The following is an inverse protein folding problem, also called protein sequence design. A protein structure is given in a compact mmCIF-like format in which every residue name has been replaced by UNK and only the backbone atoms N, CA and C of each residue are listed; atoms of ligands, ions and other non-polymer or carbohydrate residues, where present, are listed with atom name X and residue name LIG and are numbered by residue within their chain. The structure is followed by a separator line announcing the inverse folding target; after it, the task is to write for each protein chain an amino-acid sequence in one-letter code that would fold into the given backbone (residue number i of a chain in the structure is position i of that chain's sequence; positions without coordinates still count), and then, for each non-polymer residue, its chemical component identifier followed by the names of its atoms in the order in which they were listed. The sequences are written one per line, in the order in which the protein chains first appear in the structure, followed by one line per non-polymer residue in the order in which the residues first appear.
data_IF_887001048887
#
_entry.id   IF_887001048887
#
_cell.length_a   1.000
_cell.length_b   1.000
_cell.length_c   1.000
_cell.angle_alpha   90.00
_cell.angle_beta   90.00
_cell.angle_gamma   90.00
#
_symmetry.space_group_name_H-M   'P 1'
#
loop_
_entity.id
_entity.type
_entity.pdbx_description
1 polymer ?
#
# COMPACT_ATOMS: atom_id res chain seq x y z
N UNK A 1 -15.69 5.42 -34.31
CA UNK A 1 -15.97 5.52 -32.62
C UNK A 1 -15.00 6.60 -32.38
N UNK A 2 -14.85 7.57 -31.22
CA UNK A 2 -14.28 8.18 -31.07
C UNK A 2 -13.59 7.47 -30.05
N UNK A 3 -11.72 7.36 -30.04
CA UNK A 3 -11.23 6.86 -29.05
C UNK A 3 -11.35 7.75 -27.35
N UNK A 4 -11.22 6.51 -26.59
CA UNK A 4 -11.42 7.21 -25.31
C UNK A 4 -9.94 7.32 -24.76
N UNK A 5 -9.74 8.50 -24.12
CA UNK A 5 -8.38 8.43 -23.88
C UNK A 5 -8.08 8.69 -22.10
N UNK A 6 -7.23 7.05 -21.81
CA UNK A 6 -7.63 7.29 -20.04
C UNK A 6 -5.97 7.37 -19.43
N UNK A 7 -6.50 8.30 -18.11
CA UNK A 7 -4.96 8.37 -17.80
C UNK A 7 -5.16 7.73 -16.30
N UNK A 8 -4.87 6.60 -15.70
CA UNK A 8 -4.35 5.80 -14.86
C UNK A 8 -3.02 5.85 -13.60
N UNK A 9 -3.40 6.66 -12.61
CA UNK A 9 -2.41 6.20 -11.62
C UNK A 9 -2.72 4.74 -10.72
N UNK A 10 -1.97 4.10 -11.55
CA UNK A 10 -1.66 2.62 -10.65
C UNK A 10 -0.94 2.35 -9.55
N UNK A 11 -1.05 1.49 -8.24
CA UNK A 11 -0.17 1.31 -7.46
C UNK A 11 -0.83 0.17 -6.80
N UNK A 12 -1.75 -0.39 -7.11
CA UNK A 12 -2.48 -1.17 -6.24
C UNK A 12 -3.28 -2.48 -7.02
N UNK A 13 -3.46 -3.25 -6.64
CA UNK A 13 -4.11 -4.53 -7.26
C UNK A 13 -5.13 -4.15 -7.74
N UNK A 14 -6.04 -3.20 -6.98
CA UNK A 14 -7.50 -2.72 -8.05
C UNK A 14 -7.05 -1.71 -9.64
N UNK A 15 -5.64 -0.87 -9.13
CA UNK A 15 -4.88 -0.35 -10.36
C UNK A 15 -4.78 -1.47 -11.77
N UNK A 16 -3.84 -2.76 -11.09
CA UNK A 16 -3.86 -3.68 -11.87
C UNK A 16 -4.68 -4.76 -12.57
N UNK A 17 -5.89 -4.44 -11.95
CA UNK A 17 -6.80 -5.02 -12.66
C UNK A 17 -7.67 -4.39 -13.72
N UNK A 18 -7.36 -2.85 -13.51
CA UNK A 18 -8.05 -1.53 -14.83
C UNK A 18 -6.85 -1.94 -15.96
N UNK A 19 -5.65 -2.14 -15.78
CA UNK A 19 -4.06 -2.11 -16.67
C UNK A 19 -5.04 -3.50 -17.40
N UNK A 20 -5.67 -4.09 -16.34
CA UNK A 20 -5.88 -5.72 -17.15
C UNK A 20 -7.31 -5.41 -18.46
N UNK A 21 -7.95 -4.95 -17.78
CA UNK A 21 -9.19 -4.38 -18.62
C UNK A 21 -8.97 -3.28 -19.10
N UNK A 22 -8.55 -2.27 -19.25
CA UNK A 22 -8.25 -1.22 -20.52
C UNK A 22 -7.32 -2.23 -21.71
N UNK A 23 -6.41 -2.93 -21.24
CA UNK A 23 -5.51 -3.36 -22.38
C UNK A 23 -6.50 -4.64 -23.05
N UNK A 24 -7.18 -5.37 -22.69
CA UNK A 24 -8.70 -5.82 -23.62
C UNK A 24 -8.94 -5.13 -24.26
N UNK A 25 -9.67 -3.77 -23.61
CA UNK A 25 -9.95 -2.98 -24.51
C UNK A 25 -9.59 -1.99 -25.40
N UNK A 26 -8.28 -2.02 -25.72
CA UNK A 26 -7.61 -1.44 -26.48
C UNK A 26 -7.72 -1.21 -28.07
N UNK A 27 -7.98 -2.79 -28.49
CA UNK A 27 -8.75 -2.77 -29.67
C UNK A 27 -10.33 -1.93 -29.72
N UNK A 28 -10.58 -1.72 -28.96
CA UNK A 28 -12.25 -1.22 -29.08
C UNK A 28 -12.29 0.20 -28.64
N UNK A 29 -10.66 1.26 -29.04
CA UNK A 29 -10.77 2.02 -28.90
C UNK A 29 -10.53 3.20 -27.83
N UNK A 30 -9.74 1.81 -26.57
CA UNK A 30 -9.22 3.07 -25.29
C UNK A 30 -7.76 3.22 -25.50
N UNK A 31 -7.44 4.34 -25.28
CA UNK A 31 -6.07 4.46 -25.07
C UNK A 31 -5.72 5.05 -24.23
N UNK A 32 -4.42 4.19 -23.13
CA UNK A 32 -4.30 4.23 -21.85
C UNK A 32 -2.85 4.45 -21.55
N UNK A 33 -2.93 5.48 -20.58
CA UNK A 33 -1.49 5.84 -20.07
C UNK A 33 -1.58 5.64 -18.61
N UNK A 34 -0.57 4.94 -18.18
CA UNK A 34 -0.36 3.95 -17.12
C UNK A 34 0.63 4.52 -16.02
N UNK A 35 0.44 5.07 -15.61
CA UNK A 35 1.75 6.24 -14.34
C UNK A 35 2.28 4.83 -13.22
N UNK A 36 2.98 4.63 -12.67
CA UNK A 36 3.74 3.89 -11.66
C UNK A 36 5.01 4.71 -11.28
N UNK A 37 4.83 4.64 -9.71
CA UNK A 37 6.30 5.29 -9.22
C UNK A 37 7.65 4.62 -9.70
N UNK A 38 7.45 3.02 -9.77
CA UNK A 38 8.95 2.21 -9.92
C UNK A 38 8.67 1.47 -11.51
N UNK A 39 10.20 1.21 -11.46
CA UNK A 39 10.43 0.58 -12.48
C UNK A 39 9.37 -1.43 -12.08
N UNK A 40 9.73 -1.63 -10.95
CA UNK A 40 9.00 -2.94 -10.11
C UNK A 40 7.52 -2.79 -10.66
N UNK A 41 6.81 -1.29 -10.23
CA UNK A 41 5.78 -1.47 -10.36
C UNK A 41 5.06 -1.52 -12.23
N UNK A 42 5.74 -1.26 -13.06
CA UNK A 42 5.78 -1.39 -14.41
C UNK A 42 6.27 -3.20 -14.49
N UNK A 43 7.06 -3.49 -14.13
CA UNK A 43 7.42 -4.76 -14.58
C UNK A 43 6.45 -6.07 -13.73
N UNK A 44 5.82 -5.71 -12.88
CA UNK A 44 4.65 -6.41 -12.17
C UNK A 44 3.10 -6.44 -13.29
N UNK A 45 3.00 -5.13 -14.03
CA UNK A 45 2.13 -4.73 -14.83
C UNK A 45 2.35 -5.54 -15.80
N UNK A 46 3.60 -6.03 -16.26
CA UNK A 46 3.75 -6.84 -17.92
C UNK A 46 3.71 -8.13 -17.26
N UNK A 47 4.27 -8.69 -15.90
CA UNK A 47 4.36 -10.19 -15.74
C UNK A 47 2.84 -10.89 -15.83
N UNK A 48 2.08 -10.30 -15.25
CA UNK A 48 0.37 -10.55 -15.38
C UNK A 48 -0.07 -10.93 -16.67
N UNK A 49 0.45 -10.92 -17.82
CA UNK A 49 -0.24 -10.68 -19.14
C UNK A 49 0.82 -11.33 -20.28
N UNK A 50 2.22 -11.65 -19.84
CA UNK A 50 3.09 -12.70 -20.52
C UNK A 50 4.04 -11.66 -21.50
N UNK A 51 3.90 -10.17 -21.19
CA UNK A 51 4.04 -8.95 -22.25
C UNK A 51 3.18 -8.55 -23.09
N UNK A 52 2.19 -9.53 -23.23
CA UNK A 52 0.65 -8.83 -23.95
C UNK A 52 0.44 -7.56 -24.15
N UNK A 53 0.38 -6.79 -22.36
CA UNK A 53 0.11 -5.64 -22.59
C UNK A 53 0.82 -4.63 -22.73
N UNK A 54 2.48 -5.07 -23.43
CA UNK A 54 3.18 -3.98 -23.72
C UNK A 54 2.90 -3.01 -24.58
N UNK A 55 2.37 -3.47 -25.89
CA UNK A 55 1.80 -2.83 -27.06
C UNK A 55 0.90 -2.13 -26.69
N UNK A 56 -0.48 -2.46 -25.65
CA UNK A 56 -1.42 -2.20 -25.57
C UNK A 56 -1.51 -0.81 -24.29
N UNK A 57 -0.67 -0.78 -24.11
CA UNK A 57 -0.70 0.29 -22.17
C UNK A 57 0.93 1.09 -22.62
N UNK A 58 0.26 2.47 -22.45
CA UNK A 58 1.38 3.46 -22.32
C UNK A 58 1.94 3.70 -21.13
N UNK A 59 2.95 2.94 -20.87
CA UNK A 59 3.74 2.64 -19.39
C UNK A 59 5.18 3.78 -18.71
N UNK A 60 4.22 4.03 -18.09
CA UNK A 60 5.24 6.02 -17.59
C UNK A 60 5.98 5.39 -16.15
N UNK A 61 7.08 5.27 -15.75
CA UNK A 61 7.83 4.85 -14.97
C UNK A 61 8.64 6.72 -14.15
N UNK A 62 7.85 6.93 -12.91
CA UNK A 62 8.75 7.58 -11.93
C UNK A 62 7.13 8.42 -11.00
N UNK A 63 7.93 9.49 -10.51
CA UNK A 63 7.00 10.47 -9.77
C UNK A 63 6.84 11.62 -10.26
N UNK A 64 5.43 11.98 -10.26
CA UNK A 64 4.98 13.17 -11.38
C UNK A 64 4.68 13.95 -9.31
N UNK A 65 5.49 15.28 -9.49
CA UNK A 65 5.07 16.81 -9.08
C UNK A 65 3.31 17.22 -9.86
N UNK A 66 2.82 18.41 -9.17
CA UNK A 66 1.73 18.51 -9.47
C UNK A 66 2.14 19.52 -11.20
N UNK A 67 3.17 20.66 -11.11
CA UNK A 67 3.68 20.52 -12.23
C UNK A 67 3.73 19.86 -13.24
N UNK A 68 4.61 18.89 -13.05
CA UNK A 68 4.39 17.78 -14.36
C UNK A 68 3.03 17.08 -14.63
N UNK A 69 2.15 16.86 -13.37
CA UNK A 69 0.98 16.06 -13.65
C UNK A 69 0.24 16.98 -14.86
N UNK A 70 0.29 18.80 -14.74
CA UNK A 70 -0.40 19.51 -15.56
C UNK A 70 0.53 19.68 -16.98
N UNK A 71 1.16 19.24 -16.97
CA UNK A 71 1.82 19.26 -18.14
C UNK A 71 1.35 17.85 -18.88
N UNK A 72 1.61 16.23 -17.92
CA UNK A 72 0.76 15.57 -18.96
C UNK A 72 -0.01 15.54 -19.46
N UNK A 73 -1.36 16.10 -18.01
CA UNK A 73 -2.58 16.25 -18.81
C UNK A 73 -3.04 17.14 -19.76
N UNK A 74 -2.14 18.28 -20.27
CA UNK A 74 -1.86 19.50 -20.97
C UNK A 74 -1.74 18.53 -22.56
N UNK A 75 -1.05 17.65 -22.42
CA UNK A 75 -0.60 16.99 -23.48
C UNK A 75 -1.22 16.10 -24.05
N UNK A 76 -2.01 14.86 -22.99
CA UNK A 76 -2.86 13.84 -23.32
C UNK A 76 -4.16 13.86 -23.35
N UNK A 77 -4.61 15.16 -22.68
CA UNK A 77 -6.02 15.52 -22.90
C UNK A 77 -6.99 14.59 -23.02
N UNK A 78 -6.81 13.88 -21.43
CA UNK A 78 -7.45 12.58 -21.33
C UNK A 78 -8.99 12.77 -20.90
N UNK A 79 -9.76 12.01 -21.57
CA UNK A 79 -11.14 11.82 -21.09
C UNK A 79 -11.20 11.22 -19.61
N UNK A 80 -10.59 10.85 -19.24
CA UNK A 80 -11.09 10.53 -17.92
C UNK A 80 -9.39 10.14 -17.04
N UNK A 81 -9.54 10.37 -15.93
CA UNK A 81 -8.24 10.39 -15.05
C UNK A 81 -9.17 9.11 -13.91
N UNK A 82 -8.14 8.20 -13.64
CA UNK A 82 -8.44 7.15 -12.50
C UNK A 82 -7.50 6.97 -11.91
N UNK A 83 -7.42 7.45 -10.50
CA UNK A 83 -6.52 7.10 -9.28
C UNK A 83 -6.78 5.97 -8.71
N UNK A 84 -6.10 5.06 -9.02
CA UNK A 84 -5.78 3.68 -8.21
C UNK A 84 -4.37 3.65 -7.47
N UNK A 85 -4.29 4.97 -6.79
CA UNK A 85 -3.10 4.99 -6.09
C UNK A 85 -3.59 4.44 -4.07
N UNK A 86 -2.48 3.87 -3.83
CA UNK A 86 -2.60 3.09 -3.00
C UNK A 86 -3.27 4.31 -1.84
N UNK A 87 -4.33 3.96 -0.53
CA UNK A 87 -5.01 4.62 0.40
C UNK A 87 -3.79 5.24 0.93
N UNK A 88 -2.69 5.05 1.76
CA UNK A 88 -2.00 5.92 2.64
C UNK A 88 -1.50 6.88 2.02
N UNK A 89 -1.25 7.00 -0.08
CA UNK A 89 -0.61 7.91 -0.27
C UNK A 89 -1.62 9.07 -0.48
N UNK A 90 -2.08 10.18 0.50
CA UNK A 90 -2.92 10.75 0.34
C UNK A 90 -2.57 12.26 -0.12
N UNK A 91 -1.17 12.06 -0.23
CA UNK A 91 -0.72 13.91 -0.86
C UNK A 91 -0.70 13.65 -2.48
N UNK A 92 -0.03 12.11 -3.17
CA UNK A 92 -0.53 12.03 -4.46
C UNK A 92 -1.92 12.22 -4.92
N UNK A 93 -2.80 11.16 -4.16
CA UNK A 93 -4.19 11.30 -4.24
C UNK A 93 -4.96 12.97 -4.28
N UNK A 94 -4.61 13.91 -3.61
CA UNK A 94 -5.03 15.11 -3.54
C UNK A 94 -4.65 15.76 -4.34
N UNK A 95 -3.18 15.76 -5.08
CA UNK A 95 -2.45 16.43 -6.31
C UNK A 95 -3.14 16.10 -7.40
N UNK A 96 -3.60 15.31 -7.50
CA UNK A 96 -4.28 14.04 -9.02
C UNK A 96 -5.66 14.98 -8.79
N UNK A 97 -6.50 15.16 -7.68
CA UNK A 97 -7.43 15.68 -8.11
C UNK A 97 -7.74 16.75 -7.97
N UNK A 98 -6.57 17.83 -7.48
CA UNK A 98 -6.54 19.26 -7.90
C UNK A 98 -6.23 19.33 -8.74
N UNK A 99 -5.56 18.88 -9.53
CA UNK A 99 -4.93 19.37 -10.87
C UNK A 99 -6.05 19.24 -11.83
N UNK A 100 -6.46 17.83 -11.89
CA UNK A 100 -8.18 17.35 -12.53
C UNK A 100 -9.21 18.22 -12.32
N UNK A 101 -9.66 18.61 -11.08
CA UNK A 101 -9.88 20.09 -10.76
C UNK A 101 -9.81 21.49 -11.66
N UNK A 102 -8.70 21.43 -11.51
CA UNK A 102 -7.66 22.89 -12.36
C UNK A 102 -8.31 23.13 -13.99
N UNK A 103 -8.25 21.54 -14.05
CA UNK A 103 -8.21 21.24 -15.72
C UNK A 103 -9.67 20.88 -16.49
N UNK A 104 -10.66 20.68 -15.22
CA UNK A 104 -11.83 20.61 -15.75
C UNK A 104 -11.81 18.98 -16.70
N UNK A 105 -10.97 18.03 -16.00
CA UNK A 105 -11.35 16.50 -16.45
C UNK A 105 -11.79 15.43 -15.33
N UNK A 106 -12.50 14.44 -16.06
CA UNK A 106 -12.88 13.72 -14.68
C UNK A 106 -11.99 13.11 -13.71
N UNK A 107 -12.63 13.36 -12.50
CA UNK A 107 -11.45 12.60 -11.97
C UNK A 107 -11.81 11.47 -11.68
N UNK A 108 -11.97 9.96 -10.62
CA UNK A 108 -12.08 8.89 -10.46
C UNK A 108 -11.41 8.58 -9.48
N UNK A 109 -11.70 8.37 -7.93
CA UNK A 109 -11.12 7.62 -7.10
C UNK A 109 -11.60 6.38 -7.15
N UNK A 110 -10.53 5.39 -7.32
CA UNK A 110 -10.74 4.03 -7.16
C UNK A 110 -10.88 3.18 -5.01
N UNK A 111 -12.07 3.03 -4.50
CA UNK A 111 -11.76 2.80 -3.86
C UNK A 111 -11.49 1.11 -3.59
N UNK A 112 -10.83 0.68 -1.99
CA UNK A 112 -10.83 -0.93 -2.18
C UNK A 112 -11.32 -1.50 -1.45
N UNK A 113 -12.16 -2.54 -1.96
CA UNK A 113 -12.59 -3.46 -1.30
C UNK A 113 -12.35 -3.60 0.33
N UNK A 114 -13.17 -2.98 1.31
CA UNK A 114 -13.10 -3.93 2.77
C UNK A 114 -12.69 -4.88 2.74
N UNK A 115 -11.88 -5.35 3.36
CA UNK A 115 -11.48 -6.78 4.02
C UNK A 115 -12.27 -7.09 5.15
N UNK A 116 -13.03 -7.47 6.04
CA UNK A 116 -13.87 -7.88 6.82
C UNK A 116 -12.71 -8.60 7.32
N UNK A 117 -12.31 -8.19 8.41
CA UNK A 117 -11.41 -9.95 9.45
C UNK A 117 -11.95 -10.75 9.30
N UNK A 118 -11.46 -12.13 8.55
CA UNK A 118 -12.34 -13.36 9.01
C UNK A 118 -11.85 -13.79 10.24
N UNK A 119 -12.61 -13.78 11.12
CA UNK A 119 -12.58 -14.40 12.69
C UNK A 119 -12.29 -15.93 12.26
N UNK A 120 -11.26 -16.72 13.12
CA UNK A 120 -10.84 -17.58 12.63
C UNK A 120 -10.09 -18.06 14.33
N UNK A 121 -11.40 -19.15 14.25
CA UNK A 121 -11.34 -20.55 15.19
C UNK A 121 -11.32 -19.91 16.90
N UNK A 122 -12.30 -21.13 17.29
CA UNK A 122 -12.68 -21.18 18.79
C UNK A 122 -11.92 -21.80 19.30
N UNK A 123 -10.80 -21.84 20.14
CA UNK A 123 -10.08 -22.18 21.46
C UNK A 123 -8.77 -21.40 21.79
N UNK A 124 -9.37 -20.55 22.95
CA UNK A 124 -8.01 -19.88 23.75
C UNK A 124 -8.48 -18.13 23.41
N UNK A 125 -7.41 -17.98 24.29
CA UNK A 125 -7.77 -16.37 24.10
C UNK A 125 -7.78 -15.75 23.08
N UNK A 126 -8.99 -15.20 22.74
CA UNK A 126 -9.17 -14.51 21.27
C UNK A 126 -7.73 -13.67 21.16
N UNK A 127 -7.74 -13.50 19.66
CA UNK A 127 -6.80 -12.64 19.32
C UNK A 127 -7.25 -11.22 19.30
N UNK A 128 -9.04 -10.61 19.41
CA UNK A 128 -9.63 -9.45 19.53
C UNK A 128 -9.06 -8.80 20.49
N UNK A 129 -8.38 -9.65 21.82
CA UNK A 129 -7.93 -9.31 23.46
C UNK A 129 -7.21 -8.52 23.01
N UNK A 130 -5.97 -8.86 21.73
CA UNK A 130 -4.79 -8.67 21.81
C UNK A 130 -4.36 -7.67 20.65
N UNK A 131 -5.49 -7.06 20.28
CA UNK A 131 -5.90 -6.32 18.97
C UNK A 131 -5.73 -5.17 19.26
N UNK A 132 -4.90 -4.12 19.11
CA UNK A 132 -5.15 -2.36 19.38
C UNK A 132 -5.22 -2.31 17.99
N UNK A 133 -6.19 -1.52 17.78
CA UNK A 133 -6.00 -0.22 16.30
C UNK A 133 -5.84 1.38 16.70
N UNK A 134 -5.13 1.70 16.18
CA UNK A 134 -4.87 3.46 15.84
C UNK A 134 -5.49 4.26 14.43
N UNK A 135 -5.37 5.25 14.97
CA UNK A 135 -5.77 5.88 13.76
C UNK A 135 -4.21 6.68 12.75
N UNK A 136 -3.31 6.63 13.67
CA UNK A 136 -1.77 7.13 13.42
C UNK A 136 -0.96 6.90 13.93
N UNK A 137 0.31 6.84 13.04
CA UNK A 137 1.57 6.15 13.59
C UNK A 137 1.84 7.24 14.85
N UNK A 138 1.35 8.43 15.12
CA UNK A 138 1.78 9.14 16.22
C UNK A 138 0.99 8.32 17.37
N UNK A 139 -0.02 7.46 17.46
CA UNK A 139 -1.11 7.01 17.93
C UNK A 139 -0.26 6.13 18.35
N UNK A 140 0.01 5.14 17.38
CA UNK A 140 0.83 3.96 17.68
C UNK A 140 1.94 3.92 18.27
N UNK A 141 2.97 5.06 18.55
CA UNK A 141 4.14 5.25 19.24
C UNK A 141 3.75 5.61 20.61
N UNK A 142 2.95 6.31 21.07
CA UNK A 142 2.17 6.93 22.15
C UNK A 142 1.87 5.32 23.30
N UNK A 143 1.01 4.94 22.29
CA UNK A 143 0.91 3.66 22.60
C UNK A 143 1.80 2.64 22.87
N UNK A 144 3.11 2.13 22.21
CA UNK A 144 4.18 1.27 22.49
C UNK A 144 4.99 1.80 23.62
N UNK A 145 4.93 3.58 23.84
CA UNK A 145 5.79 4.44 24.98
C UNK A 145 5.09 3.79 26.52
N UNK A 146 3.55 3.20 26.16
CA UNK A 146 2.89 2.97 27.39
C UNK A 146 3.65 1.38 28.40
N UNK A 147 3.08 1.67 29.62
CA UNK A 147 3.93 0.85 30.91
C UNK A 147 3.60 -0.67 30.27
N UNK A 148 2.24 -1.20 29.57
CA UNK A 148 1.97 -2.62 28.97
C UNK A 148 3.14 -2.86 28.00
N UNK A 149 3.61 -1.89 26.97
CA UNK A 149 4.67 -2.10 26.03
C UNK A 149 6.13 -1.66 25.98
N UNK A 150 6.19 -1.08 26.79
CA UNK A 150 7.85 -0.80 27.00
C UNK A 150 8.87 -1.38 26.80
N UNK A 151 8.62 -2.65 27.72
CA UNK A 151 9.43 -3.93 27.69
C UNK A 151 9.49 -4.83 26.54
N UNK A 152 8.24 -4.58 25.90
CA UNK A 152 8.24 -5.51 24.85
C UNK A 152 8.81 -5.43 23.03
N UNK A 153 9.37 -6.55 22.32
CA UNK A 153 10.09 -6.47 21.36
C UNK A 153 9.09 -6.23 20.14
N UNK A 154 9.30 -5.56 19.20
CA UNK A 154 8.13 -4.60 18.11
C UNK A 154 8.95 -5.12 16.71
N UNK A 155 8.18 -5.90 16.46
CA UNK A 155 8.29 -5.90 14.77
C UNK A 155 7.33 -5.10 13.64
N UNK A 156 8.31 -4.11 13.61
CA UNK A 156 7.85 -2.88 12.38
C UNK A 156 7.41 -3.51 11.29
N UNK A 157 6.10 -3.76 10.75
CA UNK A 157 5.91 -4.22 9.04
C UNK A 157 5.26 -2.64 8.51
N UNK A 158 5.39 -1.66 8.50
CA UNK A 158 4.85 -0.47 8.12
C UNK A 158 5.54 0.20 7.23
N UNK A 159 6.45 -0.39 6.71
CA UNK A 159 7.36 0.24 5.67
C UNK A 159 8.59 1.57 6.37
N UNK A 160 9.93 1.63 5.65
CA UNK A 160 10.90 2.57 6.19
C UNK A 160 10.33 4.00 6.27
N UNK A 161 9.34 4.18 5.44
CA UNK A 161 8.30 6.03 4.89
C UNK A 161 8.03 6.46 6.29
N UNK A 162 8.03 5.24 7.68
CA UNK A 162 7.59 6.06 8.83
C UNK A 162 8.74 6.02 9.87
N UNK A 163 10.22 5.96 9.65
CA UNK A 163 11.15 6.19 10.11
C UNK A 163 10.88 7.03 11.20
N UNK A 164 10.99 8.50 10.67
CA UNK A 164 10.89 9.90 11.33
C UNK A 164 10.14 9.71 12.95
N UNK A 165 8.98 8.77 12.42
CA UNK A 165 8.15 8.03 13.93
C UNK A 165 8.53 7.01 14.93
N UNK A 166 9.13 6.44 13.78
CA UNK A 166 9.74 5.21 14.72
C UNK A 166 10.94 5.40 15.92
N UNK A 167 11.62 6.28 15.66
CA UNK A 167 12.95 7.30 16.34
C UNK A 167 12.26 7.45 17.40
N UNK A 168 10.72 7.83 17.90
CA UNK A 168 10.15 8.33 19.20
C UNK A 168 9.84 7.58 19.83
N UNK A 169 10.26 5.81 19.25
CA UNK A 169 9.64 4.80 20.23
C UNK A 169 10.61 4.65 21.59
N UNK A 170 10.56 4.44 22.45
CA UNK A 170 11.69 4.78 23.64
C UNK A 170 12.58 3.01 23.71
N UNK A 171 13.53 3.46 23.44
CA UNK A 171 14.84 2.00 23.42
C UNK A 171 14.23 1.25 21.76
N UNK A 172 13.90 1.98 21.01
CA UNK A 172 13.58 1.11 19.49
C UNK A 172 14.76 0.97 18.82
N UNK A 173 16.31 1.35 19.47
CA UNK A 173 17.36 0.79 19.11
C UNK A 173 17.85 -0.30 19.55
N UNK A 174 17.16 -0.98 21.01
CA UNK A 174 17.44 -2.28 21.22
C UNK A 174 16.32 -3.28 21.36
N UNK A 175 15.27 -3.44 20.49
CA UNK A 175 13.69 -3.42 20.85
C UNK A 175 12.79 -3.27 19.37
N UNK A 176 13.18 -2.64 18.96
CA UNK A 176 12.49 -2.10 17.63
C UNK A 176 13.04 -2.98 16.39
N UNK A 177 12.40 -4.11 15.88
CA UNK A 177 12.80 -4.45 14.56
C UNK A 177 11.96 -4.43 13.69
N UNK A 178 13.19 -3.65 12.43
CA UNK A 178 12.29 -2.73 11.11
C UNK A 178 12.38 -4.00 10.08
N UNK A 179 11.11 -4.06 9.26
CA UNK A 179 10.60 -4.73 8.17
C UNK A 179 10.65 -3.84 7.27
N UNK A 180 11.65 -3.78 5.31
CA UNK A 180 12.01 -3.20 5.11
C UNK A 180 12.38 -4.00 3.57
N UNK A 181 11.83 -3.26 2.11
CA UNK A 181 11.78 -3.84 0.86
C UNK A 181 14.16 -4.11 0.80
N UNK A 182 14.52 -4.47 0.39
CA UNK A 182 15.70 -4.53 0.16
C UNK A 182 16.21 -3.45 -0.90
N UNK A 183 16.11 -2.64 -0.61
CA UNK A 183 16.55 -1.30 -1.14
C UNK A 183 17.93 -0.49 -0.54
N UNK A 184 18.99 -0.09 -1.41
CA UNK A 184 20.00 -0.01 -0.37
C UNK A 184 19.92 1.22 0.11
N UNK A 185 18.96 2.17 -0.04
CA UNK A 185 18.93 3.54 0.44
C UNK A 185 17.84 3.75 1.43
N UNK A 186 16.55 3.22 1.46
CA UNK A 186 16.39 2.33 2.52
C UNK A 186 16.91 1.49 3.48
N UNK A 187 17.35 0.98 3.35
CA UNK A 187 18.74 0.27 4.17
C UNK A 187 19.54 1.78 4.71
N UNK A 188 20.23 2.29 4.28
CA UNK A 188 21.46 3.23 4.64
C UNK A 188 20.19 4.33 5.97
N UNK A 189 18.75 4.58 4.97
CA UNK A 189 18.61 5.79 6.09
C UNK A 189 17.78 5.32 7.19
N UNK A 190 17.50 3.53 8.05
CA UNK A 190 17.40 2.89 8.61
C UNK A 190 18.35 2.90 9.52
N UNK A 191 19.59 2.78 9.11
CA UNK A 191 20.78 3.10 9.67
C UNK A 191 21.23 4.64 10.28
N UNK A 192 21.35 5.12 9.30
CA UNK A 192 21.22 6.59 9.87
C UNK A 192 20.64 7.34 10.74
N UNK A 193 18.89 6.46 10.59
CA UNK A 193 18.43 6.88 11.69
C UNK A 193 18.46 6.33 13.39
N UNK A 194 19.51 5.34 12.68
CA UNK A 194 20.19 4.76 14.48
C UNK A 194 19.44 3.49 14.51
N UNK A 195 18.89 2.93 13.88
CA UNK A 195 18.20 1.38 13.90
C UNK A 195 19.75 0.09 14.20
N UNK A 196 19.79 -0.59 14.74
CA UNK A 196 20.81 -1.53 15.01
C UNK A 196 20.58 -2.36 13.32
N UNK A 197 22.10 -3.01 12.75
CA UNK A 197 21.73 -3.44 11.63
C UNK A 197 21.21 -4.63 11.95
N UNK A 198 21.78 -5.24 12.68
CA UNK A 198 20.97 -6.90 13.07
C UNK A 198 19.25 -6.41 13.78
N UNK A 199 18.78 -5.56 13.80
CA UNK A 199 17.47 -5.54 13.87
C UNK A 199 16.55 -5.03 12.55
N UNK A 200 16.94 -4.86 11.36
CA UNK A 200 16.99 -4.75 9.88
C UNK A 200 16.91 -6.13 9.31
N UNK A 201 15.34 -6.58 8.69
CA UNK A 201 14.94 -7.30 7.82
C UNK A 201 14.38 -6.66 6.59
N UNK A 202 15.73 -7.40 5.68
CA UNK A 202 15.32 -6.33 4.34
C UNK A 202 15.11 -7.69 3.42
N UNK A 203 13.09 -7.58 3.26
CA UNK A 203 12.71 -8.41 2.83
C UNK A 203 11.79 -8.22 1.82
N UNK A 204 11.21 -8.90 0.30
CA UNK A 204 10.07 -8.21 -0.22
C UNK A 204 9.18 -9.31 -0.16
N UNK A 205 7.58 -8.79 0.41
CA UNK A 205 6.50 -9.53 0.63
C UNK A 205 5.75 -9.64 -0.91
N UNK A 206 4.70 -10.02 -0.67
CA UNK A 206 3.77 -11.37 0.32
C UNK A 206 4.54 -11.96 0.86
N UNK A 207 4.38 -12.12 2.28
CA UNK A 207 4.88 -12.51 3.05
C UNK A 207 3.66 -14.34 3.54
N UNK A 208 3.83 -15.73 4.09
CA UNK A 208 2.82 -15.95 4.52
C UNK A 208 2.61 -16.55 5.97
N UNK A 209 2.14 -17.08 6.38
CA UNK A 209 1.75 -16.76 7.66
C UNK A 209 3.06 -17.58 8.38
N UNK A 210 3.47 -18.59 8.05
CA UNK A 210 4.89 -19.26 8.22
C UNK A 210 5.88 -18.69 8.50
N UNK A 211 6.37 -17.52 7.39
CA UNK A 211 7.38 -16.72 7.57
C UNK A 211 7.05 -15.72 8.60
N UNK A 212 6.00 -14.98 8.15
CA UNK A 212 5.62 -13.76 9.72
C UNK A 212 5.65 -14.64 11.23
N UNK A 213 5.35 -16.01 11.10
CA UNK A 213 5.54 -16.36 12.13
C UNK A 213 6.93 -16.84 12.95
N UNK A 214 7.79 -17.58 12.11
CA UNK A 214 8.91 -17.44 11.77
C UNK A 214 9.80 -16.37 12.41
N UNK A 215 9.81 -14.90 11.87
CA UNK A 215 10.35 -13.96 12.02
C UNK A 215 9.73 -13.58 13.88
N UNK A 216 8.95 -13.50 14.30
CA UNK A 216 7.94 -13.82 15.61
C UNK A 216 8.56 -14.31 16.24
N UNK A 217 8.99 -15.56 16.47
CA UNK A 217 9.90 -16.45 16.93
C UNK A 217 11.32 -16.24 17.33
N UNK A 218 11.85 -15.85 16.12
CA UNK A 218 13.00 -16.05 15.93
C UNK A 218 13.79 -14.56 16.57
N UNK A 219 13.14 -13.43 16.81
CA UNK A 219 13.56 -12.31 17.23
C UNK A 219 12.59 -12.25 18.34
N UNK A 220 12.12 -13.06 19.04
CA UNK A 220 11.02 -13.04 20.81
C UNK A 220 10.29 -11.72 20.42
N UNK A 221 9.61 -11.44 19.24
CA UNK A 221 8.42 -10.20 19.02
C UNK A 221 7.41 -10.66 19.73
N UNK A 222 7.41 -9.74 20.84
CA UNK A 222 5.67 -9.37 21.81
C UNK A 222 4.70 -8.91 20.91
N UNK A 223 4.72 -7.58 19.93
CA UNK A 223 4.60 -7.02 19.35
C UNK A 223 4.47 -7.23 18.37
N UNK A 224 3.54 -7.09 16.97
CA UNK A 224 3.48 -6.70 15.42
C UNK A 224 3.01 -5.65 15.35
N UNK A 225 3.62 -4.63 14.61
CA UNK A 225 2.67 -3.58 14.41
C UNK A 225 2.93 -3.04 12.94
N UNK A 226 1.24 -2.97 12.39
CA UNK A 226 0.93 -3.40 10.78
C UNK A 226 0.11 -2.47 10.35
N UNK A 227 -0.29 -2.13 8.80
CA UNK A 227 -1.27 -1.27 8.68
C UNK A 227 -2.38 -2.26 8.11
N UNK A 228 -3.25 -1.81 8.16
CA UNK A 228 -4.99 -2.31 7.12
C UNK A 228 -4.62 -2.82 6.14
N UNK A 229 -3.54 -2.91 5.28
CA UNK A 229 -3.32 -3.02 4.15
C UNK A 229 -4.43 -3.72 3.39
N UNK A 230 -5.24 -4.62 3.96
CA UNK A 230 -6.08 -5.66 2.70
C UNK A 230 -5.42 -6.83 2.72
N UNK A 231 -5.96 -7.80 2.17
CA UNK A 231 -5.29 -9.01 1.60
C UNK A 231 -4.19 -9.41 0.75
N UNK A 232 -4.10 -8.07 0.03
CA UNK A 232 -2.75 -8.12 -0.89
C UNK A 232 -1.46 -7.55 0.17
N UNK A 233 -1.74 -6.79 0.88
CA UNK A 233 -0.27 -6.55 1.77
C UNK A 233 -0.36 -7.42 3.06
N UNK A 234 -1.12 -8.72 2.64
CA UNK A 234 -0.73 -10.14 3.75
C UNK A 234 -0.93 -9.37 5.82
N UNK A 235 -2.26 -9.18 4.98
CA UNK A 235 -2.88 -8.52 6.64
C UNK A 235 -3.30 -10.24 7.34
N UNK A 236 -4.10 -10.91 6.89
CA UNK A 236 -4.80 -11.58 7.68
C UNK A 236 -3.52 -12.89 7.31
N UNK A 237 -2.65 -13.30 7.20
CA UNK A 237 -1.20 -13.40 7.28
C UNK A 237 -0.49 -13.19 8.05
N UNK A 238 -0.47 -11.75 8.89
CA UNK A 238 0.13 -11.51 9.88
C UNK A 238 -0.58 -11.83 11.25
N UNK A 239 -1.94 -11.05 11.11
CA UNK A 239 -2.81 -12.04 12.14
C UNK A 239 -2.92 -13.04 12.30
N UNK A 240 -2.82 -14.40 11.49
CA UNK A 240 -2.57 -15.23 11.86
C UNK A 240 -1.16 -15.80 12.13
N UNK A 241 -0.73 -15.35 12.17
CA UNK A 241 1.01 -15.48 12.48
C UNK A 241 1.12 -14.73 13.93
N UNK A 242 0.64 -13.86 14.59
CA UNK A 242 0.28 -13.36 15.55
C UNK A 242 -0.40 -14.19 16.54
N UNK A 243 -1.39 -14.66 16.01
CA UNK A 243 -2.78 -15.96 16.61
C UNK A 243 -1.80 -16.85 16.87
N UNK A 244 -1.33 -17.18 16.30
CA UNK A 244 -0.15 -19.00 16.39
C UNK A 244 1.35 -18.37 17.23
N UNK A 245 1.35 -17.32 17.66
CA UNK A 245 2.81 -17.03 18.44
C UNK A 245 2.52 -16.34 19.72
N UNK A 246 1.33 -15.86 19.81
CA UNK A 246 0.73 -15.17 21.15
C UNK A 246 1.16 -13.57 21.01
N UNK A 247 1.58 -13.07 19.33
CA UNK A 247 2.41 -11.60 19.89
C UNK A 247 0.35 -11.17 20.39
N UNK A 248 1.18 -9.75 20.43
CA UNK A 248 -0.40 -8.95 20.24
C UNK A 248 0.19 -7.87 19.23
N UNK A 249 -0.91 -7.41 18.44
CA UNK A 249 -1.03 -6.58 17.45
C UNK A 249 -1.82 -5.12 17.30
N UNK A 250 -0.74 -4.18 16.84
CA UNK A 250 -1.20 -3.18 16.84
C UNK A 250 -1.46 -2.76 15.22
N UNK A 251 -2.58 -1.99 15.25
CA UNK A 251 -3.47 -2.01 13.78
C UNK A 251 -3.47 -0.62 13.55
N UNK A 252 -2.97 0.15 12.34
CA UNK A 252 -2.93 1.47 12.13
C UNK A 252 -3.77 1.41 10.74
N UNK A 253 -4.97 1.61 11.29
CA UNK A 253 -6.57 1.82 10.42
C UNK A 253 -5.93 2.31 8.56
N UNK A 254 -7.17 1.25 8.15
CA UNK A 254 -6.84 2.50 6.60
C UNK A 254 -7.69 3.65 6.77
N UNK A 255 -7.03 5.11 6.38
CA UNK A 255 -7.82 6.40 6.36
C UNK A 255 -9.26 5.81 5.61
N UNK A 256 -10.16 6.34 6.36
CA UNK A 256 -11.52 6.64 5.55
C UNK A 256 -11.61 7.44 4.73
N UNK A 257 -11.81 6.78 2.88
CA UNK A 257 -12.12 7.35 1.81
C UNK A 257 -13.65 6.98 1.93
N UNK A 258 -13.99 8.35 1.61
CA UNK A 258 -15.45 8.82 1.55
C UNK A 258 -16.26 8.81 0.15
N UNK A 259 -15.01 9.65 -0.48
CA UNK A 259 -15.80 9.66 -1.92
C UNK A 259 -14.92 8.59 -3.30
N UNK A 260 -15.38 8.25 -3.88
CA UNK A 260 -14.46 7.32 -5.06
C UNK A 260 -15.73 6.41 -5.26
N UNK A 261 -15.31 5.54 -6.43
CA UNK A 261 -15.86 4.30 -6.93
C UNK A 261 -15.34 2.85 -6.48
N UNK A 262 -16.16 1.71 -6.51
CA UNK A 262 -15.42 0.27 -6.52
C UNK A 262 -14.81 -0.23 -7.84
N UNK A 263 -14.15 -0.95 -8.13
CA UNK A 263 -13.31 -0.89 -9.30
C UNK A 263 -14.41 -1.26 -10.25
N UNK A 264 -15.71 -2.37 -9.69
CA UNK A 264 -17.28 -2.43 -10.92
C UNK A 264 -17.35 -1.39 -11.40
N UNK A 265 -18.14 -0.29 -10.53
CA UNK A 265 -18.54 0.75 -10.45
C UNK A 265 -17.76 1.26 -11.74
N UNK A 266 -16.30 1.56 -11.81
CA UNK A 266 -15.15 2.03 -12.53
C UNK A 266 -15.05 1.39 -13.80
N UNK A 267 -15.66 0.17 -13.55
CA UNK A 267 -15.74 -0.87 -15.21
C UNK A 267 -16.80 -0.01 -15.86
N UNK A 268 -18.26 -0.14 -15.05
CA UNK A 268 -19.50 -0.23 -15.70
C UNK A 268 -19.45 1.57 -15.79
N UNK A 269 -18.60 2.64 -15.63
CA UNK A 269 -18.42 3.89 -15.91
C UNK A 269 -17.62 3.96 -17.38
N UNK A 270 -16.55 3.11 -17.68
CA UNK A 270 -15.89 3.29 -18.25
C UNK A 270 -16.23 2.60 -19.90
N UNK A 271 -17.67 1.72 -19.76
CA UNK A 271 -18.28 1.10 -21.05
C UNK A 271 -19.54 1.99 -21.44
N UNK A 272 -19.71 2.64 -20.50
CA UNK A 272 -20.83 4.27 -20.76
C UNK A 272 -20.27 5.20 -22.05
N UNK A 273 -18.83 5.33 -22.09
CA UNK A 273 -17.67 6.38 -22.40
C UNK A 273 -17.74 5.74 -23.91
#
# INVERSE_FOLDING_TARGET
MKNVTVMLFAGTTEGRRLCGYLAEKSDTGFITHVYVTTEYGKEIILELSENIYKEKLNIHVGRLDEEAMQKELAYIKPDVVIDATHPYARVVTRSIKDVCDKADVQYIRVLREETVPKAACDDGASLDDRLVYTDTMQETVSILNSKAYLKKNILLTTGSKNIPEYVNIKDYKKRAYLRLLPDPCMLQNAIDAGFFPAHLIAMQGPFSTEINAALIRQFHIDVLVTKESGNSGGYNEKLMAAEQTGADVVVIKRPVEHEGKCIKEVIEYLEKL
#
